data_IF_269906328915
#
_entry.id   IF_269906328915
#
_cell.length_a   1.000
_cell.length_b   1.000
_cell.length_c   1.000
_cell.angle_alpha   90.00
_cell.angle_beta   90.00
_cell.angle_gamma   90.00
#
_symmetry.space_group_name_H-M   'P 1'
#
loop_
_entity.id
_entity.type
_entity.pdbx_description
1 polymer ?
#
# COMPACT_ATOMS: atom_id res chain seq x y z
N UNK A 1 11.39 -33.54 27.71
CA UNK A 1 11.69 -31.76 28.09
C UNK A 1 12.07 -31.56 27.03
N UNK A 2 10.91 -30.69 25.76
CA UNK A 2 11.55 -31.06 23.99
C UNK A 2 9.97 -30.29 23.73
N UNK A 3 8.85 -30.23 23.89
CA UNK A 3 7.83 -30.03 23.40
C UNK A 3 6.88 -28.45 23.48
N UNK A 4 7.49 -27.63 23.97
CA UNK A 4 7.09 -26.61 24.05
C UNK A 4 7.38 -25.07 23.48
N UNK A 5 8.21 -24.93 22.48
CA UNK A 5 8.43 -24.20 21.54
C UNK A 5 8.37 -23.73 20.10
N UNK A 6 7.62 -24.77 19.63
CA UNK A 6 6.90 -24.71 18.44
C UNK A 6 5.74 -25.03 18.35
N UNK A 7 4.30 -24.80 19.67
CA UNK A 7 3.87 -25.02 19.35
C UNK A 7 2.73 -23.78 19.43
N UNK A 8 3.73 -22.54 19.87
CA UNK A 8 3.15 -21.12 20.06
C UNK A 8 3.20 -20.24 19.00
N UNK A 9 3.69 -20.56 17.69
CA UNK A 9 4.17 -20.13 16.95
C UNK A 9 2.67 -19.84 15.62
N UNK A 10 1.63 -20.82 15.99
CA UNK A 10 0.44 -21.24 15.44
C UNK A 10 -1.40 -20.40 15.51
N UNK A 11 -1.10 -19.60 16.32
CA UNK A 11 -2.25 -18.88 16.78
C UNK A 11 -2.17 -18.00 15.75
N UNK A 12 -3.49 -17.10 15.15
CA UNK A 12 -3.13 -16.25 14.31
C UNK A 12 -3.01 -14.88 15.04
N UNK A 13 -3.75 -14.99 16.59
CA UNK A 13 -3.19 -13.86 17.89
C UNK A 13 -1.68 -13.75 17.52
N UNK A 14 -1.10 -15.21 17.85
CA UNK A 14 0.37 -14.62 17.96
C UNK A 14 0.81 -13.85 16.76
N UNK A 15 0.49 -14.38 16.28
CA UNK A 15 1.14 -14.11 14.22
C UNK A 15 1.09 -12.95 14.43
N UNK A 16 0.12 -12.33 14.83
CA UNK A 16 -0.60 -10.88 14.70
C UNK A 16 0.77 -9.46 15.83
N UNK A 17 0.72 -10.37 17.04
CA UNK A 17 1.92 -9.39 17.77
C UNK A 17 3.09 -10.02 17.29
N UNK A 18 3.59 -10.91 16.39
CA UNK A 18 4.72 -10.71 16.02
C UNK A 18 4.70 -9.97 14.59
N UNK A 19 3.96 -9.32 13.99
CA UNK A 19 3.72 -8.47 13.03
C UNK A 19 3.81 -6.91 13.54
N UNK A 20 3.04 -6.90 14.45
CA UNK A 20 2.62 -5.10 15.30
C UNK A 20 4.18 -5.25 16.34
N UNK A 21 5.03 -6.37 16.53
CA UNK A 21 6.02 -6.25 17.32
C UNK A 21 7.08 -6.14 15.95
N UNK A 22 7.24 -6.77 15.26
CA UNK A 22 8.14 -6.19 14.08
C UNK A 22 8.26 -4.75 13.42
N UNK A 23 6.88 -4.25 13.50
CA UNK A 23 6.62 -2.55 12.95
C UNK A 23 6.73 -1.62 13.96
N UNK A 24 6.60 -2.12 15.35
CA UNK A 24 6.99 -1.25 16.46
C UNK A 24 8.45 -1.22 16.43
N UNK A 25 9.60 -2.05 16.22
CA UNK A 25 10.77 -2.24 15.58
C UNK A 25 11.26 -1.45 15.06
N UNK A 26 10.46 -1.46 13.14
CA UNK A 26 10.85 -1.03 13.00
C UNK A 26 10.68 0.71 12.66
N UNK A 27 9.56 1.09 12.79
CA UNK A 27 8.77 2.37 12.97
C UNK A 27 9.87 2.59 14.45
N UNK A 28 10.59 2.41 15.25
CA UNK A 28 11.37 3.02 16.40
C UNK A 28 12.85 2.90 15.37
N UNK A 29 13.19 1.91 14.81
CA UNK A 29 14.51 2.17 14.68
C UNK A 29 14.68 3.64 13.03
N UNK A 30 13.48 2.69 12.21
CA UNK A 30 13.33 4.48 11.44
C UNK A 30 13.33 5.75 11.71
N UNK A 31 12.64 6.21 13.19
CA UNK A 31 12.24 6.80 13.75
C UNK A 31 14.00 7.74 14.57
N UNK A 32 15.01 6.60 15.17
CA UNK A 32 15.91 7.20 15.23
C UNK A 32 16.69 7.77 14.60
N UNK A 33 17.11 6.82 13.45
CA UNK A 33 17.77 7.02 12.30
C UNK A 33 17.34 8.51 11.14
N UNK A 34 16.21 8.90 11.30
CA UNK A 34 15.45 9.74 10.69
C UNK A 34 15.76 11.05 11.38
N UNK A 35 15.80 10.81 13.07
CA UNK A 35 16.09 11.84 13.72
C UNK A 35 17.31 12.23 13.92
N UNK A 36 18.05 11.37 13.75
CA UNK A 36 19.82 11.63 13.52
C UNK A 36 19.99 12.84 12.30
N UNK A 37 19.45 12.41 11.02
CA UNK A 37 19.76 13.16 10.10
C UNK A 37 18.65 14.50 10.31
N UNK A 38 17.49 14.64 10.89
CA UNK A 38 16.90 15.80 11.20
C UNK A 38 17.65 16.80 12.23
N UNK A 39 18.44 16.49 13.01
CA UNK A 39 19.20 16.85 14.33
C UNK A 39 20.70 17.25 13.09
N UNK A 40 21.02 16.77 12.13
CA UNK A 40 22.25 16.99 10.97
C UNK A 40 21.54 18.62 9.94
N UNK A 41 19.88 18.75 10.10
CA UNK A 41 19.30 19.62 9.04
C UNK A 41 19.19 19.11 7.97
N UNK A 42 19.80 17.81 7.58
CA UNK A 42 19.00 17.60 6.03
C UNK A 42 17.58 17.65 5.59
N UNK A 43 17.56 17.60 4.07
CA UNK A 43 16.37 17.80 3.69
C UNK A 43 15.07 17.00 4.46
N UNK A 44 13.96 17.21 4.91
CA UNK A 44 13.04 16.56 4.92
C UNK A 44 12.73 15.15 4.70
N UNK A 45 12.93 15.10 3.00
CA UNK A 45 13.21 13.88 2.36
C UNK A 45 14.09 13.12 2.22
N UNK A 46 15.03 13.70 2.51
CA UNK A 46 16.56 12.55 2.89
C UNK A 46 15.95 11.83 4.35
N UNK A 47 15.82 12.65 5.51
CA UNK A 47 15.15 12.04 6.65
C UNK A 47 14.05 11.08 7.13
N UNK A 48 12.91 11.26 5.83
CA UNK A 48 11.68 10.07 5.56
C UNK A 48 12.25 8.97 4.65
N UNK A 49 13.68 9.09 3.40
CA UNK A 49 13.82 8.08 2.92
C UNK A 49 14.82 7.07 3.41
N UNK A 50 15.69 7.76 4.69
CA UNK A 50 16.30 7.02 5.59
C UNK A 50 15.71 6.01 6.66
N UNK A 51 14.58 7.03 7.31
CA UNK A 51 13.83 6.50 8.01
C UNK A 51 13.24 5.11 7.44
N UNK A 52 12.36 5.42 6.25
CA UNK A 52 11.56 4.34 5.52
C UNK A 52 12.52 2.99 5.02
N UNK A 53 13.55 3.61 4.63
CA UNK A 53 14.67 2.47 4.17
C UNK A 53 15.17 1.37 5.54
N UNK A 54 16.00 2.13 6.50
CA UNK A 54 15.58 1.71 8.24
C UNK A 54 14.84 0.95 8.51
N UNK A 55 13.54 1.10 8.47
CA UNK A 55 12.51 0.31 8.70
C UNK A 55 12.42 -0.88 7.63
N UNK A 56 12.23 -0.47 6.52
CA UNK A 56 12.09 -1.51 5.69
C UNK A 56 13.51 -2.84 6.05
N UNK A 57 14.46 -2.60 6.30
CA UNK A 57 15.47 -3.11 6.37
C UNK A 57 15.34 -4.13 7.71
N UNK A 58 14.59 -3.65 9.05
CA UNK A 58 14.16 -3.96 10.05
C UNK A 58 12.70 -5.33 9.27
N UNK A 59 11.68 -4.87 8.69
CA UNK A 59 11.14 -5.52 8.34
C UNK A 59 11.53 -6.88 7.52
N UNK A 60 12.13 -6.75 6.97
CA UNK A 60 12.83 -7.73 6.04
C UNK A 60 13.60 -8.80 6.85
N UNK A 61 14.50 -8.00 7.95
CA UNK A 61 14.79 -9.02 8.55
C UNK A 61 14.15 -10.18 9.29
N UNK A 62 12.99 -9.26 9.97
CA UNK A 62 11.47 -10.33 10.32
C UNK A 62 10.76 -10.69 9.12
N UNK A 63 11.05 -10.90 7.97
CA UNK A 63 10.82 -11.68 7.02
C UNK A 63 11.73 -12.84 6.94
N UNK A 64 12.85 -12.69 6.83
CA UNK A 64 14.11 -13.55 6.92
C UNK A 64 14.18 -14.61 8.05
N UNK A 65 14.06 -14.20 9.13
CA UNK A 65 13.98 -14.75 10.60
C UNK A 65 12.49 -15.93 10.34
N UNK A 66 11.67 -15.04 9.98
CA UNK A 66 10.24 -16.11 10.33
C UNK A 66 10.00 -17.17 8.92
N UNK A 67 11.12 -17.04 7.92
CA UNK A 67 10.62 -17.65 6.65
C UNK A 67 9.20 -17.72 5.51
N UNK A 68 8.68 -15.89 6.04
CA UNK A 68 7.87 -15.31 5.23
C UNK A 68 7.64 -13.97 4.95
N UNK A 69 7.64 -14.05 3.88
CA UNK A 69 8.58 -12.06 3.11
C UNK A 69 6.79 -11.30 3.22
N UNK A 70 5.31 -12.37 3.43
CA UNK A 70 4.47 -11.58 3.42
C UNK A 70 4.23 -10.80 5.38
N UNK A 71 5.33 -10.27 5.97
CA UNK A 71 5.57 -9.66 6.92
C UNK A 71 5.56 -8.47 6.11
N UNK A 72 5.83 -8.29 5.02
CA UNK A 72 5.97 -6.75 4.46
C UNK A 72 4.40 -5.92 3.69
N UNK A 73 3.65 -7.47 3.93
CA UNK A 73 2.34 -7.04 2.88
C UNK A 73 1.60 -5.88 3.72
N UNK A 74 1.39 -5.77 5.24
CA UNK A 74 0.44 -4.60 5.59
C UNK A 74 1.68 -3.23 5.98
N UNK A 75 3.10 -3.25 5.21
CA UNK A 75 3.76 -2.09 5.86
C UNK A 75 3.64 -0.99 5.41
N UNK A 76 3.60 -1.47 3.85
CA UNK A 76 3.60 -0.32 3.01
C UNK A 76 2.21 0.05 2.98
N UNK A 77 1.11 -0.07 3.60
CA UNK A 77 -0.19 0.68 4.18
C UNK A 77 0.00 1.32 5.24
N UNK A 78 0.82 0.59 6.54
CA UNK A 78 1.16 1.25 7.63
C UNK A 78 1.91 2.94 7.80
N UNK A 79 3.15 2.67 6.65
CA UNK A 79 4.59 3.58 6.54
C UNK A 79 3.89 5.19 6.17
N UNK A 80 3.11 5.58 5.46
CA UNK A 80 2.32 6.08 5.40
C UNK A 80 2.38 7.15 6.22
N UNK A 81 1.63 6.89 7.37
CA UNK A 81 1.11 7.31 8.60
C UNK A 81 1.89 7.84 9.30
N UNK A 82 3.09 7.55 9.81
CA UNK A 82 4.19 8.37 10.05
C UNK A 82 4.69 9.40 10.01
N UNK A 83 5.14 8.94 8.24
CA UNK A 83 5.31 9.98 7.79
C UNK A 83 4.63 11.19 7.62
N UNK A 84 3.51 11.32 7.56
CA UNK A 84 2.47 12.35 7.71
C UNK A 84 2.46 12.98 8.43
N UNK A 85 2.67 12.16 9.89
CA UNK A 85 2.85 12.44 11.21
C UNK A 85 3.89 13.32 10.97
N UNK A 86 4.94 12.95 10.88
CA UNK A 86 6.17 13.72 10.48
C UNK A 86 5.98 14.76 10.00
N UNK A 87 5.86 14.73 8.86
CA UNK A 87 5.37 16.38 7.81
C UNK A 87 4.63 17.39 8.51
N UNK A 88 3.60 16.43 9.05
CA UNK A 88 2.61 17.71 10.05
C UNK A 88 3.57 18.12 11.12
N UNK A 89 4.38 17.63 11.71
CA UNK A 89 4.83 18.47 13.00
C UNK A 89 5.67 19.25 12.58
N UNK A 90 6.31 19.65 11.36
CA UNK A 90 7.30 20.05 10.69
C UNK A 90 6.33 21.51 10.22
N UNK A 91 5.11 20.99 9.48
CA UNK A 91 4.27 22.65 9.21
C UNK A 91 3.46 22.94 9.92
N UNK A 92 3.14 22.13 11.13
CA UNK A 92 2.60 23.06 12.82
C UNK A 92 3.56 24.45 12.76
N UNK A 93 4.92 24.21 12.52
CA UNK A 93 6.30 25.31 13.28
C UNK A 93 6.01 26.17 11.35
N UNK A 94 6.39 25.81 10.63
CA UNK A 94 6.49 26.40 9.50
C UNK A 94 5.37 27.14 8.93
N UNK A 95 3.70 27.15 9.30
CA UNK A 95 2.51 28.16 9.25
C UNK A 95 1.83 27.27 7.85
N UNK A 96 1.96 25.90 7.74
CA UNK A 96 1.05 24.96 7.17
C UNK A 96 -0.48 25.34 7.44
N UNK A 97 -0.99 25.10 6.48
CA UNK A 97 -2.66 25.31 6.31
C UNK A 97 -3.14 23.91 7.24
N UNK A 98 -3.60 24.69 8.58
CA UNK A 98 -4.27 23.78 9.59
C UNK A 98 -5.47 22.34 9.02
N UNK A 99 -6.60 23.13 7.95
CA UNK A 99 -7.31 22.45 7.38
C UNK A 99 -6.81 21.47 5.97
N UNK A 100 -6.11 21.51 5.62
CA UNK A 100 -5.45 20.56 4.45
C UNK A 100 -4.64 19.61 5.23
N UNK A 101 -3.83 19.93 6.56
CA UNK A 101 -2.92 19.21 7.17
C UNK A 101 -4.20 18.13 7.51
N UNK A 102 -5.39 18.66 8.11
CA UNK A 102 -6.15 17.94 8.93
C UNK A 102 -6.94 16.62 7.89
N UNK A 103 -7.28 17.08 6.52
CA UNK A 103 -7.67 16.65 5.86
C UNK A 103 -6.99 15.54 4.95
N UNK A 104 -5.58 16.14 4.93
CA UNK A 104 -4.87 15.01 4.53
C UNK A 104 -4.65 13.83 5.25
N UNK A 105 -3.99 14.40 6.94
CA UNK A 105 -3.99 13.03 7.94
C UNK A 105 -5.80 12.46 7.65
N UNK A 106 -6.42 12.82 7.57
CA UNK A 106 -7.87 12.20 7.67
C UNK A 106 -7.77 10.61 6.50
N UNK A 107 -7.68 11.62 5.38
CA UNK A 107 -7.35 10.94 4.04
C UNK A 107 -6.14 9.82 3.93
N UNK A 108 -5.09 10.07 4.56
CA UNK A 108 -4.12 8.89 4.61
C UNK A 108 -4.32 7.61 5.80
N UNK A 109 -5.38 8.22 6.34
CA UNK A 109 -5.41 7.17 7.95
C UNK A 109 -6.80 6.58 7.83
N UNK A 110 -7.62 6.57 6.89
CA UNK A 110 -9.16 5.87 6.60
C UNK A 110 -8.15 5.26 5.34
N UNK A 111 -7.36 5.56 4.67
CA UNK A 111 -6.79 4.72 3.45
C UNK A 111 -5.55 3.41 4.14
N UNK A 112 -4.95 3.77 5.02
CA UNK A 112 -4.15 2.80 5.99
C UNK A 112 -5.02 2.20 6.57
N UNK A 113 -6.66 2.43 7.45
CA UNK A 113 -6.67 1.12 7.97
C UNK A 113 -7.66 0.75 6.86
N UNK A 114 -8.10 1.01 6.38
CA UNK A 114 -9.25 0.23 5.42
C UNK A 114 -8.12 -0.42 4.76
N UNK A 115 -6.95 -0.44 4.14
CA UNK A 115 -6.06 -1.86 3.68
C UNK A 115 -5.77 -2.85 4.50
N UNK A 116 -5.25 -1.66 5.22
CA UNK A 116 -4.52 -2.83 6.49
C UNK A 116 -5.70 -4.17 7.38
N UNK A 117 -7.09 -3.46 7.65
CA UNK A 117 -8.17 -4.26 7.58
C UNK A 117 -8.69 -4.83 6.64
N UNK A 118 -8.54 -4.78 5.37
CA UNK A 118 -8.49 -5.64 4.21
C UNK A 118 -7.68 -6.94 4.22
N UNK A 119 -6.44 -6.64 4.64
CA UNK A 119 -5.79 -7.76 5.02
C UNK A 119 -5.57 -8.44 5.84
N UNK A 120 -5.70 -8.01 7.19
CA UNK A 120 -5.89 -8.37 8.60
C UNK A 120 -7.21 -9.54 8.33
N UNK A 121 -7.94 -9.49 8.11
CA UNK A 121 -9.34 -9.99 8.05
C UNK A 121 -9.40 -11.16 7.00
N UNK A 122 -8.35 -11.17 5.93
CA UNK A 122 -7.88 -12.25 5.42
C UNK A 122 -6.86 -13.19 5.53
N UNK A 123 -5.78 -12.86 6.59
CA UNK A 123 -4.69 -13.20 6.74
C UNK A 123 -5.09 -14.60 8.14
N UNK A 124 -4.05 -15.85 7.80
CA UNK A 124 -4.29 -16.68 8.66
C UNK A 124 -3.23 -16.66 9.59
N UNK A 125 -2.47 -15.75 9.43
CA UNK A 125 -1.26 -16.22 10.57
C UNK A 125 -0.06 -16.49 9.93
N UNK A 126 1.21 -16.76 10.15
CA UNK A 126 2.51 -17.21 9.82
C UNK A 126 2.62 -18.39 8.71
N UNK A 127 2.07 -18.87 8.64
CA UNK A 127 1.82 -20.41 7.78
C UNK A 127 1.05 -19.49 6.01
N UNK A 128 0.57 -18.51 6.57
CA UNK A 128 0.05 -17.94 5.21
C UNK A 128 0.63 -16.81 4.36
N UNK A 129 1.59 -17.53 3.02
CA UNK A 129 2.39 -16.78 2.64
C UNK A 129 1.66 -16.20 1.13
N UNK A 130 1.93 -14.80 0.42
CA UNK A 130 0.87 -14.36 -0.91
C UNK A 130 1.71 -15.83 -1.80
N UNK A 131 1.24 -15.45 -2.50
CA UNK A 131 1.13 -16.58 -3.49
C UNK A 131 2.85 -16.14 -4.85
N UNK A 132 2.77 -14.69 -4.52
CA UNK A 132 3.78 -13.96 -5.64
C UNK A 132 5.38 -14.47 -4.79
N UNK A 133 5.52 -14.58 -3.64
CA UNK A 133 6.61 -14.49 -3.10
C UNK A 133 6.90 -16.40 -3.26
N UNK A 134 6.02 -16.98 -3.04
CA UNK A 134 6.35 -18.85 -3.23
C UNK A 134 6.47 -18.55 -4.66
N UNK A 135 6.08 -18.22 -5.48
CA UNK A 135 6.56 -18.19 -6.83
C UNK A 135 7.51 -17.65 -7.62
N UNK A 136 8.07 -16.47 -6.50
CA UNK A 136 9.80 -15.71 -6.72
C UNK A 136 10.86 -17.15 -5.90
N UNK A 137 10.01 -18.00 -4.92
CA UNK A 137 11.07 -18.70 -4.30
C UNK A 137 11.23 -19.96 -5.28
N UNK A 138 10.09 -20.20 -5.94
CA UNK A 138 10.45 -21.83 -6.90
C UNK A 138 10.83 -21.24 -7.89
N UNK A 139 11.35 -19.93 -8.42
CA UNK A 139 11.90 -19.08 -9.78
C UNK A 139 13.71 -19.32 -8.86
N UNK A 140 14.02 -18.68 -8.39
CA UNK A 140 15.34 -18.11 -7.97
C UNK A 140 15.85 -18.86 -6.66
N UNK A 141 15.19 -19.98 -5.91
CA UNK A 141 15.94 -20.92 -5.39
C UNK A 141 16.90 -20.32 -4.09
N UNK A 142 18.22 -20.64 -4.08
CA UNK A 142 19.08 -20.05 -3.83
C UNK A 142 19.14 -18.60 -3.52
N UNK A 143 18.75 -17.51 -4.19
CA UNK A 143 18.67 -16.53 -4.66
C UNK A 143 17.75 -15.40 -3.91
N UNK A 144 16.55 -16.65 -3.67
CA UNK A 144 15.23 -16.10 -3.37
C UNK A 144 15.44 -14.85 -2.16
N UNK A 145 16.26 -14.72 -1.11
CA UNK A 145 16.39 -13.58 -0.01
C UNK A 145 16.90 -12.32 -0.58
N UNK A 146 18.01 -12.73 -1.68
CA UNK A 146 18.17 -11.28 -2.69
C UNK A 146 16.89 -10.58 -3.38
N UNK A 147 16.28 -11.73 -4.01
CA UNK A 147 15.06 -11.34 -4.87
C UNK A 147 14.02 -11.00 -4.00
N UNK A 148 13.59 -11.57 -2.28
CA UNK A 148 12.87 -11.16 -2.33
C UNK A 148 13.26 -9.43 -1.21
N UNK A 149 14.28 -9.41 -0.96
CA UNK A 149 14.93 -8.12 -0.31
C UNK A 149 14.67 -6.85 -1.77
N UNK A 150 15.10 -7.32 -2.95
CA UNK A 150 14.74 -6.02 -3.90
C UNK A 150 13.07 -5.89 -4.71
N UNK A 151 12.55 -7.11 -4.57
CA UNK A 151 11.57 -6.93 -5.31
C UNK A 151 9.93 -7.20 -4.75
N UNK A 152 10.56 -7.92 -3.18
CA UNK A 152 9.42 -7.60 -2.21
C UNK A 152 9.24 -6.71 -1.49
N UNK A 153 10.59 -6.19 -1.27
CA UNK A 153 10.52 -5.20 0.69
C UNK A 153 11.11 -4.10 -0.55
N UNK A 154 12.08 -4.14 -0.73
CA UNK A 154 12.53 -2.23 -1.16
C UNK A 154 11.96 -1.56 -2.61
N UNK A 155 12.01 -2.30 -3.49
CA UNK A 155 11.08 -1.75 -4.75
C UNK A 155 9.22 -1.02 -4.31
N UNK A 156 8.84 -2.00 -3.43
CA UNK A 156 7.59 -1.45 -2.84
C UNK A 156 7.49 -0.02 -1.98
N UNK A 157 8.62 -0.04 -1.03
CA UNK A 157 9.44 0.96 -0.35
C UNK A 157 9.30 2.16 -1.26
N UNK A 158 10.41 2.33 -2.11
CA UNK A 158 10.55 3.30 -3.40
C UNK A 158 9.32 3.28 -3.84
N UNK A 159 8.97 2.94 -4.16
CA UNK A 159 6.95 2.94 -4.91
C UNK A 159 6.21 4.08 -3.85
N UNK A 160 5.78 3.49 -2.47
CA UNK A 160 5.23 4.45 -1.55
C UNK A 160 5.99 5.80 -1.22
N UNK A 161 7.22 5.56 -0.93
CA UNK A 161 8.31 6.90 -0.78
C UNK A 161 7.80 7.51 -2.04
N UNK A 162 8.00 7.69 -3.35
CA UNK A 162 7.18 7.99 -3.86
C UNK A 162 6.10 9.01 -4.12
N UNK A 163 4.87 7.63 -3.99
CA UNK A 163 3.63 8.38 -3.70
C UNK A 163 3.58 8.85 -2.45
N UNK A 164 4.23 9.39 -1.23
CA UNK A 164 4.15 10.03 -0.46
C UNK A 164 4.94 11.62 -0.70
N UNK A 165 5.06 11.60 -1.72
CA UNK A 165 6.36 13.10 -2.46
C UNK A 165 5.45 14.00 -2.16
N UNK A 166 4.27 13.94 -2.54
CA UNK A 166 2.80 15.44 -2.83
C UNK A 166 2.55 15.17 -1.05
N UNK A 167 2.87 14.75 -0.07
CA UNK A 167 2.78 15.57 1.28
C UNK A 167 3.64 16.11 1.82
N UNK A 168 4.91 16.18 1.30
CA UNK A 168 5.99 17.51 2.04
C UNK A 168 5.39 18.73 1.75
N UNK A 169 4.71 19.42 0.18
CA UNK A 169 3.89 20.86 0.39
C UNK A 169 2.58 20.39 0.73
N UNK A 170 1.64 19.37 0.80
CA UNK A 170 0.83 19.55 1.57
C UNK A 170 0.59 19.42 3.12
N UNK A 171 1.59 19.19 3.76
CA UNK A 171 1.71 19.16 4.95
C UNK A 171 3.01 20.02 5.85
N UNK A 172 4.02 20.21 4.90
CA UNK A 172 5.00 21.32 5.53
C UNK A 172 5.74 22.63 5.17
N UNK A 173 5.59 22.14 3.28
CA UNK A 173 6.47 23.28 3.01
C UNK A 173 5.60 24.47 2.30
N UNK A 174 4.58 24.03 2.13
CA UNK A 174 3.79 25.13 1.90
C UNK A 174 2.42 26.11 2.65
N UNK A 175 1.83 27.63 2.55
CA UNK A 175 1.12 27.97 3.12
C UNK A 175 0.24 28.44 2.51
N UNK A 176 0.09 27.95 0.96
CA UNK A 176 -1.22 28.68 0.92
C UNK A 176 -2.69 28.39 1.78
N UNK A 177 -3.86 29.05 1.46
CA UNK A 177 -4.91 28.52 2.22
C UNK A 177 -5.67 27.58 1.62
N UNK A 178 -6.56 26.47 2.35
CA UNK A 178 -7.33 25.40 2.21
C UNK A 178 -7.80 26.22 0.76
N UNK A 179 -8.12 25.59 -0.33
CA UNK A 179 -8.82 26.14 -1.72
C UNK A 179 -10.11 25.06 -2.65
N UNK A 180 -10.06 25.42 -3.70
CA UNK A 180 -10.80 24.50 -4.20
C UNK A 180 -10.48 23.70 -4.66
N UNK A 181 -9.02 23.52 -5.36
CA UNK A 181 -8.13 22.54 -5.75
C UNK A 181 -7.88 21.60 -4.64
N UNK A 182 -7.82 21.60 -3.05
CA UNK A 182 -7.90 20.97 -2.18
C UNK A 182 -8.98 20.07 -1.89
N UNK A 183 -10.31 20.84 -2.32
CA UNK A 183 -11.86 19.83 -1.96
C UNK A 183 -11.65 18.83 -3.54
N UNK A 184 -11.29 19.10 -4.57
CA UNK A 184 -10.97 18.53 -5.83
C UNK A 184 -10.12 16.93 -4.90
N UNK A 185 -8.78 17.11 -4.76
CA UNK A 185 -7.78 16.42 -4.46
C UNK A 185 -8.52 15.16 -3.24
N UNK A 186 -9.51 15.86 -2.04
CA UNK A 186 -10.07 15.24 -1.13
C UNK A 186 -11.16 14.42 -1.96
N UNK A 187 -11.65 15.05 -2.52
CA UNK A 187 -12.98 13.96 -3.27
C UNK A 187 -12.46 12.55 -4.06
N UNK A 188 -10.93 12.84 -5.08
CA UNK A 188 -10.58 11.93 -5.82
C UNK A 188 -9.93 10.79 -4.47
N UNK A 189 -9.24 11.53 -4.07
CA UNK A 189 -8.82 10.52 -2.80
C UNK A 189 -9.79 9.42 -2.10
N UNK A 190 -11.08 10.29 -1.76
CA UNK A 190 -11.78 9.54 -1.02
C UNK A 190 -12.72 8.23 -1.61
N UNK A 191 -12.59 9.18 -3.04
CA UNK A 191 -13.43 8.15 -4.15
C UNK A 191 -12.25 6.91 -4.64
N UNK A 192 -11.47 6.97 -4.53
CA UNK A 192 -10.29 5.78 -4.60
C UNK A 192 -10.47 4.98 -3.63
N UNK A 193 -10.47 5.61 -2.36
CA UNK A 193 -11.13 4.44 -1.32
C UNK A 193 -12.11 4.07 -0.85
N UNK A 194 -13.15 4.16 -1.41
CA UNK A 194 -14.49 3.76 -1.83
C UNK A 194 -14.40 2.97 -2.67
N UNK A 195 -13.48 3.55 -3.89
CA UNK A 195 -13.68 1.70 -5.24
C UNK A 195 -13.18 1.17 -4.61
N UNK A 196 -11.62 0.90 -3.91
CA UNK A 196 -11.13 -0.02 -2.99
C UNK A 196 -12.03 -1.10 -2.19
N UNK A 197 -12.70 -0.26 -1.03
CA UNK A 197 -14.10 -0.83 0.02
C UNK A 197 -14.59 -1.44 -0.52
N UNK A 198 -15.24 -1.23 -1.42
CA UNK A 198 -16.82 -1.86 -2.77
C UNK A 198 -15.83 -3.10 -2.84
N UNK A 199 -14.96 -2.25 -3.75
CA UNK A 199 -14.44 -3.92 -4.29
C UNK A 199 -13.80 -5.15 -3.85
N UNK A 200 -13.17 -4.79 -2.70
CA UNK A 200 -12.63 -5.62 -1.44
C UNK A 200 -13.35 -6.33 -0.99
N UNK A 201 -14.73 -5.60 -0.92
CA UNK A 201 -16.03 -6.50 -0.28
C UNK A 201 -16.39 -7.24 -1.26
N UNK A 202 -17.04 -6.79 -1.77
CA UNK A 202 -17.61 -7.54 -3.14
C UNK A 202 -16.77 -9.26 -3.15
N UNK A 203 -15.17 -9.21 -3.48
CA UNK A 203 -14.61 -9.92 -3.46
C UNK A 203 -14.60 -11.43 -2.23
N UNK A 204 -14.35 -10.80 -1.02
CA UNK A 204 -14.33 -11.29 0.05
C UNK A 204 -15.73 -12.22 0.21
N UNK A 205 -16.80 -11.21 -0.07
CA UNK A 205 -18.15 -11.75 0.37
C UNK A 205 -18.20 -13.38 -0.96
N UNK A 206 -18.08 -12.69 -2.14
CA UNK A 206 -17.91 -13.64 -3.00
C UNK A 206 -17.09 -15.35 -3.32
N UNK A 207 -15.63 -14.83 -2.20
CA UNK A 207 -14.70 -15.38 -1.85
C UNK A 207 -15.09 -16.64 -1.02
N UNK A 208 -16.30 -16.04 0.08
CA UNK A 208 -16.76 -16.55 1.12
C UNK A 208 -17.89 -18.10 1.28
N UNK A 209 -18.53 -17.74 -0.37
CA UNK A 209 -19.08 -18.68 -0.62
C UNK A 209 -19.12 -19.91 -1.27
N UNK A 210 -19.27 -20.98 -0.83
CA UNK A 210 -18.68 -22.15 -1.53
C UNK A 210 -19.28 -22.49 -2.94
N UNK A 211 -20.45 -22.23 -3.24
CA UNK A 211 -20.77 -21.81 -4.49
C UNK A 211 -20.22 -21.51 -5.49
N UNK A 212 -19.78 -20.67 -5.36
CA UNK A 212 -18.56 -19.55 -5.88
C UNK A 212 -17.54 -20.10 -6.17
N UNK A 213 -17.06 -21.54 -5.68
CA UNK A 213 -15.50 -21.76 -5.88
C UNK A 213 -15.11 -22.04 -7.76
N UNK A 214 -14.00 -21.62 -8.13
CA UNK A 214 -13.58 -21.62 -9.36
C UNK A 214 -14.61 -20.92 -10.60
N UNK A 215 -15.04 -19.95 -9.75
CA UNK A 215 -16.15 -19.10 -11.01
C UNK A 215 -15.14 -17.91 -10.43
N UNK A 216 -15.56 -16.98 -11.76
CA UNK A 216 -15.16 -15.79 -12.17
C UNK A 216 -16.24 -14.66 -11.78
N UNK A 217 -15.79 -13.64 -10.47
CA UNK A 217 -16.42 -12.34 -10.45
C UNK A 217 -16.62 -11.66 -11.34
N UNK A 218 -17.74 -11.48 -11.89
CA UNK A 218 -17.86 -10.77 -12.99
C UNK A 218 -19.56 -9.08 -12.73
N UNK A 219 -19.91 -9.20 -11.47
CA UNK A 219 -20.65 -8.37 -11.05
C UNK A 219 -20.10 -6.98 -9.82
N UNK A 220 -21.51 -6.49 -9.79
CA UNK A 220 -20.72 -5.15 -9.38
C UNK A 220 -19.70 -4.55 -9.69
N UNK A 221 -18.60 -4.14 -9.22
CA UNK A 221 -17.37 -3.08 -9.17
C UNK A 221 -16.72 -4.00 -10.57
N UNK A 222 -16.54 -5.17 -10.21
CA UNK A 222 -16.02 -6.55 -10.77
C UNK A 222 -16.44 -6.33 -12.02
N UNK A 223 -17.75 -6.25 -12.95
CA UNK A 223 -18.42 -5.61 -14.01
C UNK A 223 -18.14 -4.92 -14.84
N UNK A 224 -18.01 -3.87 -13.96
CA UNK A 224 -17.33 -2.76 -15.06
C UNK A 224 -15.70 -2.23 -15.07
N UNK A 225 -14.77 -3.14 -13.78
CA UNK A 225 -13.92 -3.26 -14.18
C UNK A 225 -13.18 -4.46 -13.66
N UNK A 226 -12.37 -5.45 -14.40
CA UNK A 226 -11.33 -6.34 -13.94
C UNK A 226 -10.80 -6.51 -12.77
N UNK A 227 -10.48 -4.76 -12.55
CA UNK A 227 -9.29 -4.63 -11.32
C UNK A 227 -9.78 -2.99 -10.61
N UNK A 228 -10.92 -3.45 -9.71
CA UNK A 228 -11.85 -1.82 -9.77
C UNK A 228 -10.57 -1.24 -7.95
N UNK A 229 -10.30 -2.36 -7.43
CA UNK A 229 -9.70 -2.28 -6.16
C UNK A 229 -8.21 -1.50 -7.04
N UNK A 230 -7.60 -1.96 -7.92
CA UNK A 230 -6.19 -1.40 -8.32
C UNK A 230 -6.47 0.12 -9.00
N UNK A 231 -7.36 0.32 -9.58
CA UNK A 231 -8.01 1.54 -10.28
C UNK A 231 -8.16 2.29 -8.59
N UNK A 232 -8.94 2.31 -7.96
CA UNK A 232 -9.00 2.74 -6.53
C UNK A 232 -7.94 3.54 -6.01
N UNK A 233 -6.80 1.94 -5.81
CA UNK A 233 -5.55 2.55 -5.44
C UNK A 233 -5.16 3.59 -6.32
N UNK A 234 -4.61 3.59 -7.81
CA UNK A 234 -3.40 4.67 -8.10
C UNK A 234 -5.13 5.87 -8.16
N UNK A 235 -6.25 5.66 -7.90
CA UNK A 235 -7.29 7.31 -7.87
C UNK A 235 -6.56 7.47 -6.30
N UNK A 236 -6.09 7.03 -5.76
CA UNK A 236 -5.80 7.36 -4.03
C UNK A 236 -4.24 8.14 -3.79
N UNK A 237 -3.13 8.05 -4.72
CA UNK A 237 -2.53 8.54 -5.05
C UNK A 237 -2.50 9.99 -5.93
N UNK A 238 -3.25 9.51 -6.75
CA UNK A 238 -3.56 11.01 -7.68
C UNK A 238 -4.52 12.15 -7.01
N UNK A 239 -5.10 11.57 -5.73
CA UNK A 239 -5.75 12.81 -5.34
C UNK A 239 -4.86 13.17 -3.65
N UNK A 240 -4.18 12.24 -3.70
CA UNK A 240 -2.24 12.90 -2.63
C UNK A 240 -1.78 14.12 -3.68
N UNK A 241 -1.72 13.46 -4.60
CA UNK A 241 -0.83 14.52 -5.61
C UNK A 241 -1.34 15.96 -5.83
N UNK A 242 -2.98 16.02 -6.19
CA UNK A 242 -3.92 16.59 -6.23
C UNK A 242 -3.44 17.89 -4.92
N UNK A 243 -3.62 17.34 -3.72
CA UNK A 243 -3.82 18.09 -2.45
C UNK A 243 -2.63 18.45 -2.18
N UNK A 244 -0.89 17.77 -2.94
CA UNK A 244 0.24 18.51 -2.90
C UNK A 244 0.51 19.24 -3.35
N UNK A 245 -0.19 19.61 -4.47
CA UNK A 245 -0.01 20.46 -5.81
C UNK A 245 -1.09 21.95 -5.51
N UNK A 246 -2.36 21.37 -4.69
CA UNK A 246 -3.17 22.46 -4.11
C UNK A 246 -2.20 23.79 -3.02
N UNK A 247 -1.60 22.84 -2.34
CA UNK A 247 -0.50 23.27 -1.44
C UNK A 247 0.47 24.49 -2.12
N UNK A 248 1.17 24.21 -3.00
CA UNK A 248 1.89 25.05 -4.15
C UNK A 248 2.33 24.49 -5.58
N UNK A 249 2.01 24.95 -6.66
CA UNK A 249 1.78 24.82 -8.02
C UNK A 249 3.44 24.38 -8.15
N UNK A 250 4.58 24.86 -7.58
CA UNK A 250 5.84 24.87 -7.59
C UNK A 250 6.14 22.85 -7.71
N UNK A 251 5.47 22.15 -7.30
CA UNK A 251 5.40 20.59 -6.46
C UNK A 251 5.14 19.91 -8.01
N UNK A 252 4.70 20.50 -8.62
CA UNK A 252 4.51 19.60 -10.00
C UNK A 252 5.28 17.57 -10.30
N UNK A 253 6.42 18.16 -9.91
CA UNK A 253 7.32 17.23 -9.98
C UNK A 253 6.94 16.04 -9.13
N UNK A 254 6.03 16.07 -8.29
CA UNK A 254 5.80 14.95 -7.37
C UNK A 254 4.63 14.33 -8.05
N UNK A 255 4.35 14.28 -9.30
CA UNK A 255 3.20 13.77 -9.93
C UNK A 255 4.22 12.15 -10.22
N UNK A 256 5.67 12.63 -9.88
CA UNK A 256 6.42 10.51 -10.05
C UNK A 256 5.80 9.85 -9.44
N UNK A 257 5.30 9.95 -8.17
CA UNK A 257 4.75 9.30 -7.02
C UNK A 257 3.27 8.66 -7.91
N UNK A 258 2.25 9.20 -8.21
CA UNK A 258 1.37 8.62 -8.96
C UNK A 258 2.05 8.04 -10.11
N UNK A 259 2.20 8.44 -10.80
CA UNK A 259 3.08 7.73 -12.47
C UNK A 259 3.76 6.62 -11.75
N UNK A 260 4.43 6.52 -10.89
CA UNK A 260 5.35 5.23 -10.11
C UNK A 260 3.89 3.96 -9.86
N UNK A 261 3.41 4.43 -9.02
CA UNK A 261 2.17 3.56 -8.31
C UNK A 261 1.11 3.32 -9.92
N UNK A 262 0.74 3.94 -10.96
CA UNK A 262 -0.01 3.79 -11.81
C UNK A 262 1.06 2.54 -13.04
N UNK A 263 2.40 2.84 -13.23
CA UNK A 263 2.80 2.14 -13.65
C UNK A 263 3.64 0.31 -12.96
N UNK A 264 3.41 0.53 -12.03
CA UNK A 264 3.47 -1.05 -11.33
C UNK A 264 2.27 -1.53 -11.31
N UNK A 265 1.44 -0.91 -11.01
CA UNK A 265 0.18 -1.54 -10.87
C UNK A 265 -0.54 -2.22 -12.46
N UNK A 266 0.23 -1.21 -13.40
CA UNK A 266 -0.36 -1.58 -14.81
C UNK A 266 0.30 -2.12 -15.91
N UNK A 267 2.27 -2.44 -15.68
CA UNK A 267 2.98 -3.65 -15.99
C UNK A 267 3.66 -4.43 -14.64
N UNK A 268 3.01 -4.53 -13.72
CA UNK A 268 3.69 -5.80 -12.88
C UNK A 268 2.57 -6.16 -12.53
N UNK A 269 1.82 -5.60 -11.67
CA UNK A 269 0.72 -6.34 -10.55
C UNK A 269 -0.70 -6.64 -11.75
N UNK A 270 -0.63 -6.08 -12.23
CA UNK A 270 -2.20 -6.55 -13.14
C UNK A 270 -2.04 -7.58 -14.29
N UNK A 271 -0.79 -7.96 -15.36
CA UNK A 271 -0.24 -8.81 -15.77
C UNK A 271 0.07 -10.18 -15.03
N UNK A 272 0.65 -9.97 -13.79
CA UNK A 272 0.88 -11.10 -12.98
C UNK A 272 -0.47 -11.57 -12.66
N UNK A 273 -1.62 -10.78 -11.95
CA UNK A 273 -2.86 -11.06 -11.65
C UNK A 273 -3.63 -11.89 -12.68
N UNK A 274 -3.61 -11.21 -14.10
CA UNK A 274 -4.53 -11.59 -15.49
C UNK A 274 -3.86 -13.09 -15.74
N UNK A 275 -2.56 -13.55 -15.93
CA UNK A 275 -1.92 -14.65 -15.86
C UNK A 275 -2.34 -15.79 -14.93
N UNK A 276 -2.17 -15.14 -13.68
CA UNK A 276 -2.74 -16.28 -12.75
C UNK A 276 -4.26 -17.05 -12.79
N UNK A 277 -4.94 -16.00 -13.01
CA UNK A 277 -6.05 -15.61 -13.05
C UNK A 277 -6.27 -17.33 -14.88
N UNK A 278 -5.65 -16.43 -15.53
CA UNK A 278 -5.88 -17.63 -16.49
C UNK A 278 -5.66 -18.84 -16.20
N UNK A 279 -4.62 -19.11 -15.55
CA UNK A 279 -4.24 -20.17 -15.15
C UNK A 279 -4.88 -21.23 -14.06
N UNK A 280 -5.56 -20.40 -13.88
CA UNK A 280 -6.46 -20.86 -12.13
C UNK A 280 -7.66 -21.41 -12.50
N UNK A 281 -8.27 -20.30 -13.84
CA UNK A 281 -9.85 -20.44 -14.05
C UNK A 281 -10.10 -20.55 -15.66
N UNK A 282 -10.39 -22.04 -16.09
CA UNK A 282 -10.49 -22.17 -17.63
C UNK A 282 -11.36 -21.21 -18.33
N UNK A 283 -12.54 -20.96 -17.77
CA UNK A 283 -13.50 -19.73 -17.70
C UNK A 283 -13.40 -18.52 -17.41
N UNK A 284 -12.52 -17.87 -17.74
CA UNK A 284 -11.94 -16.91 -17.13
C UNK A 284 -11.63 -15.75 -18.58
N UNK A 285 -11.11 -16.18 -19.37
CA UNK A 285 -11.06 -15.53 -20.56
C UNK A 285 -12.54 -15.07 -21.49
N UNK A 286 -13.03 -16.08 -21.46
CA UNK A 286 -14.84 -16.52 -21.68
C UNK A 286 -15.62 -15.39 -20.48
N UNK A 287 -15.55 -15.09 -19.39
CA UNK A 287 -16.15 -14.68 -18.43
C UNK A 287 -15.93 -12.96 -18.14
N UNK A 288 -14.62 -12.66 -18.52
CA UNK A 288 -14.21 -11.49 -18.96
C UNK A 288 -14.08 -10.93 -19.99
N UNK A 289 -14.61 -11.93 -21.30
CA UNK A 289 -14.70 -10.68 -22.39
C UNK A 289 -15.89 -9.68 -22.49
N UNK A 290 -14.82 -8.57 -23.10
CA UNK A 290 -15.38 -7.36 -22.68
C UNK A 290 -15.49 -6.56 -21.43
N UNK A 291 -15.01 -6.92 -20.46
CA UNK A 291 -14.85 -6.07 -19.51
C UNK A 291 -13.51 -5.72 -19.53
N UNK A 292 -13.75 -4.55 -18.90
CA UNK A 292 -12.14 -3.39 -18.81
C UNK A 292 -10.99 -4.00 -18.27
N UNK A 293 -9.67 -4.22 -18.59
CA UNK A 293 -8.76 -4.41 -17.23
C UNK A 293 -9.14 -3.80 -15.90
N UNK A 294 -8.63 -2.03 -16.83
CA UNK A 294 -8.09 -1.36 -15.62
C UNK A 294 -8.99 -0.23 -15.17
N UNK A 295 -9.55 0.82 -16.39
CA UNK A 295 -10.56 1.67 -16.64
C UNK A 295 -12.02 1.29 -16.04
N UNK A 296 -12.77 1.83 -15.10
CA UNK A 296 -14.70 1.17 -14.71
C UNK A 296 -14.78 1.81 -16.31
N UNK A 297 -15.82 0.72 -16.87
CA UNK A 297 -16.88 1.33 -18.33
C UNK A 297 -17.45 -0.01 -18.10
N UNK A 298 -19.00 0.55 -18.77
CA UNK A 298 -19.86 -0.67 -19.35
C UNK A 298 -19.14 -1.63 -19.84
N UNK A 299 -19.57 -2.68 -19.88
CA UNK A 299 -19.18 -4.36 -20.80
C UNK A 299 -19.31 -3.92 -21.93
N UNK A 300 -18.28 -4.22 -22.57
CA UNK A 300 -18.52 -4.44 -24.69
C UNK A 300 -19.50 -5.73 -24.64
N UNK A 301 -20.05 -5.78 -25.80
CA UNK A 301 -20.97 -6.58 -26.10
C UNK A 301 -19.78 -7.13 -27.72
#
# INVERSE_FOLDING_TARGET
MGTDTMTMSKSRAMAFLWIGGAYFLALAAGFLAGRAFHELDYHPLVVIGVADAVGTLVVFGFSYVFKNSSFYDPYWSVIPVPIAAYLAWLGMEGGADAVRMAVVLAVVGLWAIRLTSNWARGWQGLHHEDWRYTMLARQTGKYYWLVSFAGIHFFPTIMVFLGCLPLLPALAMANAPFGFLDLIGAIVAITGIGFEYISDNERYQWAMDPANKGKVLTEGMWGWSRHPNYFGEVTFWAGLFILGLAADLSYWWTAIGCVAMWAMFHFISLPMMEKRQMERKPGYAAATKGVSRFWPRPRLK
#
